data_IF_168584607116
#
_entry.id   IF_168584607116
#
_cell.length_a   1.000
_cell.length_b   1.000
_cell.length_c   1.000
_cell.angle_alpha   90.00
_cell.angle_beta   90.00
_cell.angle_gamma   90.00
#
_symmetry.space_group_name_H-M   'P 1'
#
loop_
_entity.id
_entity.type
_entity.pdbx_description
1 polymer ?
#
# COMPACT_ATOMS: atom_id res chain seq x y z
N UNK A 1 12.51 -6.11 -20.80
CA UNK A 1 12.32 -5.46 -19.00
C UNK A 1 12.83 -6.02 -18.45
N UNK A 2 13.20 -6.31 -17.09
CA UNK A 2 13.11 -6.33 -16.08
C UNK A 2 11.37 -6.49 -15.82
N UNK A 3 10.94 -7.08 -15.53
CA UNK A 3 9.37 -7.51 -15.22
C UNK A 3 8.58 -6.07 -14.57
N UNK A 4 8.11 -5.54 -15.92
CA UNK A 4 6.54 -4.73 -15.98
C UNK A 4 6.30 -4.58 -14.58
N UNK A 5 6.04 -3.25 -13.66
CA UNK A 5 5.34 -3.06 -12.34
C UNK A 5 4.24 -2.32 -12.82
N UNK A 6 3.12 -3.37 -12.83
CA UNK A 6 1.96 -2.35 -12.75
C UNK A 6 1.13 -1.71 -12.07
N UNK A 7 0.84 -0.70 -11.36
CA UNK A 7 0.41 0.47 -10.54
C UNK A 7 -1.01 0.56 -10.82
N UNK A 8 -1.64 0.13 -9.83
CA UNK A 8 -3.39 0.17 -9.89
C UNK A 8 -3.50 0.80 -8.47
N UNK A 9 -4.85 1.53 -8.62
CA UNK A 9 -5.75 1.77 -7.25
C UNK A 9 -6.34 0.89 -6.43
N UNK A 10 -5.70 1.20 -4.97
CA UNK A 10 -7.31 0.35 -4.09
C UNK A 10 -8.31 1.34 -3.72
N UNK A 11 -8.63 2.83 -3.70
CA UNK A 11 -9.30 3.24 -3.41
C UNK A 11 -10.63 3.77 -4.64
N UNK A 12 -11.65 3.71 -4.53
CA UNK A 12 -12.53 3.91 -5.83
C UNK A 12 -12.82 5.58 -5.50
N UNK A 13 -13.06 6.34 -6.70
CA UNK A 13 -12.83 7.19 -6.64
C UNK A 13 -12.92 8.40 -8.11
N UNK A 14 -13.18 9.90 -8.58
CA UNK A 14 -12.73 10.38 -9.29
C UNK A 14 -11.43 10.51 -9.58
N UNK A 15 -10.81 10.21 -10.58
CA UNK A 15 -9.32 11.20 -11.26
C UNK A 15 -9.38 12.16 -11.06
N UNK A 16 -8.62 13.14 -10.59
CA UNK A 16 -8.78 15.11 -10.59
C UNK A 16 -7.56 15.43 -11.37
N UNK A 17 -6.42 14.68 -11.75
CA UNK A 17 -5.13 14.73 -12.31
C UNK A 17 -3.99 13.58 -12.44
N UNK A 18 -3.82 13.75 -13.46
CA UNK A 18 -2.77 12.38 -13.96
C UNK A 18 -1.34 13.69 -14.33
N UNK A 19 -0.38 13.19 -13.94
CA UNK A 19 0.99 14.23 -13.82
C UNK A 19 2.24 13.28 -14.46
N UNK A 20 1.66 12.30 -15.11
CA UNK A 20 2.81 11.96 -16.38
C UNK A 20 2.45 11.28 -17.30
N UNK A 21 3.10 11.48 -17.99
CA UNK A 21 2.75 10.51 -19.68
C UNK A 21 3.37 9.44 -20.07
N UNK A 22 3.21 8.64 -21.39
CA UNK A 22 3.69 7.98 -21.66
C UNK A 22 5.44 8.28 -21.83
N UNK A 23 6.39 7.31 -21.88
CA UNK A 23 7.53 7.63 -21.70
C UNK A 23 8.05 8.56 -20.48
N UNK A 24 7.62 9.23 -19.79
CA UNK A 24 8.13 10.03 -18.99
C UNK A 24 8.88 8.87 -17.63
N UNK A 25 9.64 9.52 -17.18
CA UNK A 25 11.17 9.04 -16.23
C UNK A 25 10.36 9.32 -15.18
N UNK A 26 10.45 8.18 -13.93
CA UNK A 26 9.78 8.48 -12.61
C UNK A 26 10.60 7.94 -11.57
N UNK A 27 10.76 8.53 -10.38
CA UNK A 27 11.35 7.94 -9.29
C UNK A 27 10.42 7.52 -8.42
N UNK A 28 10.85 6.53 -7.64
CA UNK A 28 9.92 5.74 -6.34
C UNK A 28 9.35 7.08 -5.45
N UNK A 29 8.44 7.08 -5.27
CA UNK A 29 7.39 7.77 -4.65
C UNK A 29 7.00 9.02 -5.02
N UNK A 30 7.45 9.18 -6.48
CA UNK A 30 6.54 10.25 -7.12
C UNK A 30 5.46 10.36 -7.47
N UNK A 31 4.67 11.16 -7.39
CA UNK A 31 3.07 11.11 -7.36
C UNK A 31 2.90 10.80 -8.91
N UNK A 32 2.13 9.97 -9.36
CA UNK A 32 1.34 9.63 -11.24
C UNK A 32 0.52 10.54 -11.09
N UNK A 33 -0.87 10.21 -10.74
CA UNK A 33 -2.15 10.45 -10.51
C UNK A 33 -2.52 10.83 -8.99
N UNK A 34 -3.83 11.72 -9.21
CA UNK A 34 -4.58 12.20 -8.10
C UNK A 34 -6.03 11.50 -8.03
N UNK A 35 -6.64 11.03 -6.86
CA UNK A 35 -7.94 10.96 -6.93
C UNK A 35 -9.01 12.44 -6.20
N UNK A 36 -9.87 12.42 -6.51
CA UNK A 36 -10.57 13.24 -5.76
C UNK A 36 -10.33 13.18 -4.11
N UNK A 37 -9.73 13.77 -3.54
CA UNK A 37 -9.61 13.97 -1.88
C UNK A 37 -10.25 14.48 -1.34
N UNK A 38 -11.44 15.43 -1.79
CA UNK A 38 -12.50 15.93 -1.01
C UNK A 38 -13.09 15.19 -0.19
N UNK A 39 -13.79 14.24 -0.61
CA UNK A 39 -14.56 13.12 0.78
C UNK A 39 -13.40 12.12 1.79
N UNK A 40 -12.21 12.02 1.35
CA UNK A 40 -11.12 11.13 1.92
C UNK A 40 -11.13 12.06 3.52
N UNK A 41 -10.49 13.84 2.81
CA UNK A 41 -10.12 14.57 3.41
C UNK A 41 -11.01 14.76 4.81
N UNK A 42 -12.08 14.80 3.89
CA UNK A 42 -13.35 15.39 4.99
C UNK A 42 -13.70 14.41 6.14
N UNK A 43 -13.54 13.54 6.00
CA UNK A 43 -13.47 12.01 6.38
C UNK A 43 -12.82 11.95 7.65
N UNK A 44 -11.44 12.18 7.13
CA UNK A 44 -10.28 11.95 8.08
C UNK A 44 -9.89 13.32 9.10
N UNK A 45 -10.58 14.52 8.70
CA UNK A 45 -11.19 15.18 9.64
C UNK A 45 -12.22 15.40 10.76
N UNK A 46 -12.96 14.34 10.11
CA UNK A 46 -13.81 14.32 11.10
C UNK A 46 -13.47 13.25 12.49
N UNK A 47 -12.59 12.44 11.98
CA UNK A 47 -11.89 10.81 12.74
C UNK A 47 -11.24 11.96 13.55
N UNK A 48 -10.38 12.44 13.04
CA UNK A 48 -9.22 13.81 13.75
C UNK A 48 -10.15 14.06 15.02
N UNK A 49 -11.48 14.70 14.53
CA UNK A 49 -12.51 15.91 15.71
C UNK A 49 -12.68 14.63 17.15
N UNK A 50 -12.80 13.28 16.18
CA UNK A 50 -13.49 12.79 17.71
C UNK A 50 -12.49 11.81 18.16
N UNK A 51 -11.56 11.89 17.84
CA UNK A 51 -9.96 11.61 19.16
C UNK A 51 -9.49 12.70 19.78
N UNK A 52 -9.70 14.00 18.96
CA UNK A 52 -10.39 15.03 20.38
C UNK A 52 -10.57 15.32 20.99
N UNK A 53 -12.08 14.43 20.80
CA UNK A 53 -13.08 14.88 21.77
C UNK A 53 -12.73 13.43 22.77
N UNK A 54 -12.39 12.50 22.20
CA UNK A 54 -11.90 11.31 23.44
C UNK A 54 -11.23 11.59 24.25
N UNK A 55 -9.97 12.30 23.60
CA UNK A 55 -8.57 12.80 24.58
C UNK A 55 -9.22 13.65 25.41
N UNK A 56 -10.28 14.45 25.19
CA UNK A 56 -11.01 15.69 26.35
C UNK A 56 -11.76 14.53 27.74
N UNK A 57 -12.16 13.61 27.06
CA UNK A 57 -12.96 12.66 28.08
C UNK A 57 -12.19 11.95 29.06
N UNK A 58 -11.10 11.63 28.31
CA UNK A 58 -9.70 10.82 29.28
C UNK A 58 -9.20 11.98 30.38
N UNK A 59 -9.12 12.78 30.27
CA UNK A 59 -8.83 14.19 31.07
C UNK A 59 -10.20 14.27 32.06
N UNK A 60 -10.81 14.81 31.66
CA UNK A 60 -12.55 14.54 32.46
C UNK A 60 -12.31 13.62 33.40
N UNK A 61 -12.28 12.07 33.05
CA UNK A 61 -12.79 10.98 33.94
C UNK A 61 -11.31 11.20 35.00
N UNK A 62 -10.07 11.21 34.17
CA UNK A 62 -8.48 11.69 34.96
C UNK A 62 -9.01 12.23 36.35
N UNK A 63 -9.44 13.96 36.13
CA UNK A 63 -9.93 14.34 36.87
C UNK A 63 -10.70 13.92 38.39
N UNK A 64 -11.94 13.28 37.88
CA UNK A 64 -12.81 12.38 38.78
C UNK A 64 -12.10 11.29 39.15
N UNK A 65 -11.01 10.82 38.83
CA UNK A 65 -10.32 9.60 39.45
C UNK A 65 -9.26 10.34 40.58
N UNK A 66 -9.02 11.61 40.53
CA UNK A 66 -8.04 12.28 41.38
C UNK A 66 -8.68 12.53 42.77
N UNK A 67 -10.03 13.38 41.88
CA UNK A 67 -11.17 13.95 43.01
C UNK A 67 -11.56 12.62 44.11
N UNK A 68 -12.03 11.59 43.71
CA UNK A 68 -12.39 10.23 44.30
C UNK A 68 -10.97 9.94 45.31
N UNK A 69 -10.25 9.91 44.63
CA UNK A 69 -8.93 9.18 45.78
C UNK A 69 -8.33 10.17 46.31
N UNK A 70 -8.43 11.45 46.71
CA UNK A 70 -8.29 12.04 47.52
C UNK A 70 -9.39 12.19 48.34
N UNK A 71 -10.50 11.80 48.17
CA UNK A 71 -12.31 11.71 48.83
C UNK A 71 -11.42 10.51 49.71
N UNK A 72 -11.29 9.36 49.03
CA UNK A 72 -10.82 8.01 49.61
C UNK A 72 -9.69 8.48 50.90
N UNK A 73 -8.22 8.84 50.48
CA UNK A 73 -7.15 8.97 51.32
C UNK A 73 -7.74 9.92 52.61
N UNK A 74 -8.58 11.13 52.61
CA UNK A 74 -9.21 11.78 53.66
C UNK A 74 -9.83 11.01 54.42
N UNK A 75 -10.99 10.03 54.06
CA UNK A 75 -11.79 9.10 55.09
C UNK A 75 -10.99 8.01 55.89
N UNK A 76 -9.93 7.12 54.77
CA UNK A 76 -9.11 6.31 55.39
C UNK A 76 -8.18 7.18 56.64
N UNK A 77 -7.79 8.05 56.47
CA UNK A 77 -7.31 8.90 57.73
C UNK A 77 -7.91 9.18 58.84
N UNK A 78 -9.31 9.27 58.30
CA UNK A 78 -10.38 9.36 59.70
C UNK A 78 -10.76 8.13 59.88
N UNK A 79 -10.82 7.21 59.51
CA UNK A 79 -11.33 6.25 60.21
C UNK A 79 -10.02 5.29 60.82
N UNK A 80 -8.92 5.68 60.71
CA UNK A 80 -7.64 4.97 61.51
C UNK A 80 -8.04 5.87 62.68
N UNK A 81 -8.28 7.26 62.83
CA UNK A 81 -8.77 8.01 64.03
C UNK A 81 -10.41 7.52 64.85
N UNK A 82 -10.84 6.70 64.23
CA UNK A 82 -12.16 6.45 64.59
C UNK A 82 -13.08 7.75 64.58
N UNK A 83 -12.96 8.60 63.60
CA UNK A 83 -13.94 9.29 62.96
C UNK A 83 -14.91 9.09 62.66
N UNK A 84 -14.73 8.16 61.78
CA UNK A 84 -15.78 8.38 60.46
C UNK A 84 -16.28 6.88 60.56
N UNK A 85 -17.21 6.38 59.74
CA UNK A 85 -18.12 5.15 59.84
C UNK A 85 -17.01 4.34 58.56
N UNK A 86 -17.33 2.70 58.84
CA UNK A 86 -16.88 2.26 58.34
C UNK A 86 -17.35 2.19 55.94
N UNK A 87 -18.83 1.95 56.89
CA UNK A 87 -19.52 1.94 55.87
C UNK A 87 -19.78 3.34 54.73
N UNK A 88 -19.23 4.54 55.66
CA UNK A 88 -18.69 5.76 54.57
C UNK A 88 -17.88 5.90 54.19
N UNK A 89 -16.77 4.79 54.53
CA UNK A 89 -15.08 4.08 53.97
C UNK A 89 -15.66 3.19 52.66
N UNK A 90 -16.17 2.79 52.68
CA UNK A 90 -16.63 1.58 51.99
C UNK A 90 -17.19 1.84 50.83
N UNK A 91 -18.53 2.96 51.09
CA UNK A 91 -18.82 3.79 49.42
C UNK A 91 -17.68 4.30 48.98
N UNK A 92 -16.80 5.13 49.94
CA UNK A 92 -16.25 6.08 48.92
C UNK A 92 -15.07 5.14 48.17
N UNK A 93 -14.22 4.04 48.90
CA UNK A 93 -13.90 2.97 47.95
C UNK A 93 -14.28 2.92 46.78
N UNK A 94 -15.59 2.09 46.79
CA UNK A 94 -16.10 1.58 45.78
C UNK A 94 -16.60 2.67 44.72
N UNK A 95 -16.55 4.33 45.24
CA UNK A 95 -16.43 5.17 44.18
C UNK A 95 -15.29 5.78 43.64
N UNK A 96 -14.25 5.37 44.15
CA UNK A 96 -13.14 5.53 43.41
C UNK A 96 -12.79 4.35 42.46
N UNK A 97 -13.53 3.60 42.83
CA UNK A 97 -13.06 1.95 42.00
C UNK A 97 -13.71 2.17 40.72
N UNK A 98 -15.34 3.07 40.33
CA UNK A 98 -15.58 3.07 39.69
C UNK A 98 -15.20 4.55 39.19
N UNK A 99 -14.76 5.25 39.86
CA UNK A 99 -13.84 6.04 38.91
C UNK A 99 -12.72 5.54 37.99
N UNK A 100 -12.15 5.01 38.85
CA UNK A 100 -10.87 4.21 38.06
C UNK A 100 -11.23 3.29 36.82
N UNK A 101 -12.71 2.67 36.97
CA UNK A 101 -12.76 1.97 35.54
C UNK A 101 -13.41 3.22 35.23
N UNK A 102 -14.48 3.99 35.01
CA UNK A 102 -14.63 4.61 33.97
C UNK A 102 -13.30 5.76 33.36
N UNK A 103 -11.94 6.33 33.84
CA UNK A 103 -11.07 6.33 32.96
C UNK A 103 -10.36 5.03 32.00
N UNK A 104 -10.51 3.76 32.66
CA UNK A 104 -10.41 2.38 31.52
C UNK A 104 -11.08 2.49 29.90
N UNK A 105 -12.41 2.74 30.37
CA UNK A 105 -13.48 3.12 29.29
C UNK A 105 -13.10 4.70 28.53
N UNK A 106 -12.77 5.30 29.03
CA UNK A 106 -12.42 6.52 28.12
C UNK A 106 -11.24 6.23 27.43
N UNK A 107 -10.03 5.78 28.00
CA UNK A 107 -8.64 5.33 27.64
C UNK A 107 -9.11 3.91 26.30
N UNK A 108 -9.51 3.53 26.62
CA UNK A 108 -10.50 2.47 25.52
C UNK A 108 -11.06 3.25 23.83
N UNK A 109 -11.63 4.50 24.70
CA UNK A 109 -12.34 5.27 23.08
C UNK A 109 -11.07 5.66 22.43
N UNK A 110 -10.47 6.33 23.91
CA UNK A 110 -9.48 7.08 22.76
C UNK A 110 -8.97 5.74 21.39
N UNK A 111 -8.15 4.64 21.86
CA UNK A 111 -7.67 3.88 21.01
C UNK A 111 -8.57 3.63 20.19
N UNK A 112 -9.74 3.55 20.24
CA UNK A 112 -10.66 3.16 19.15
C UNK A 112 -11.01 4.11 17.85
N UNK A 113 -10.94 5.41 18.82
CA UNK A 113 -11.39 6.59 17.78
C UNK A 113 -9.63 7.10 17.24
N UNK A 114 -8.58 6.44 17.57
CA UNK A 114 -7.11 6.27 17.14
C UNK A 114 -7.06 5.09 15.54
N UNK A 115 -7.96 4.32 16.31
CA UNK A 115 -7.31 3.84 14.78
C UNK A 115 -8.33 3.52 13.82
N UNK A 116 -9.46 4.79 14.06
CA UNK A 116 -10.33 5.20 13.17
C UNK A 116 -9.46 5.94 12.35
N UNK A 117 -8.83 7.17 12.65
CA UNK A 117 -8.52 8.54 11.97
C UNK A 117 -7.37 7.65 11.44
N UNK A 118 -6.27 6.85 11.79
CA UNK A 118 -5.22 5.88 11.30
C UNK A 118 -6.05 5.40 9.68
N UNK A 119 -6.94 4.87 9.80
CA UNK A 119 -7.64 3.83 8.78
C UNK A 119 -7.99 4.85 7.96
N UNK A 120 -8.85 6.18 8.24
CA UNK A 120 -8.86 7.27 7.06
C UNK A 120 -8.41 7.68 6.41
N UNK A 121 -6.53 8.03 7.42
CA UNK A 121 -5.87 8.65 6.54
C UNK A 121 -4.71 7.22 5.80
N UNK A 122 -5.17 6.55 5.68
CA UNK A 122 -4.43 5.28 4.55
C UNK A 122 -5.05 5.51 3.32
N UNK A 123 -6.58 5.64 3.58
CA UNK A 123 -7.80 6.03 2.85
C UNK A 123 -7.48 7.30 1.73
N UNK A 124 -7.20 7.89 2.45
CA UNK A 124 -6.42 9.64 1.96
C UNK A 124 -5.32 9.64 1.14
N UNK A 125 -4.36 8.40 2.24
CA UNK A 125 -2.99 8.41 1.54
C UNK A 125 -2.94 7.70 -0.08
N UNK A 126 -3.94 6.54 0.14
CA UNK A 126 -4.18 5.59 -1.38
C UNK A 126 -4.71 6.40 -1.94
N UNK A 127 -5.70 7.86 -1.72
CA UNK A 127 -5.85 8.05 -3.14
C UNK A 127 -4.80 9.24 -4.26
N UNK A 128 -3.73 9.31 -3.52
CA UNK A 128 -2.74 9.50 -4.37
C UNK A 128 -1.78 8.50 -4.97
N UNK A 129 -1.59 8.53 -6.13
CA UNK A 129 -1.31 6.87 -6.47
C UNK A 129 0.40 7.55 -6.66
N UNK A 130 1.27 6.81 -6.49
CA UNK A 130 2.63 7.19 -6.59
C UNK A 130 3.56 5.98 -7.24
N UNK A 131 4.61 6.33 -7.69
CA UNK A 131 5.39 5.65 -8.88
C UNK A 131 6.42 4.13 -7.29
N UNK A 132 6.16 2.74 -7.64
CA UNK A 132 6.71 2.03 -6.47
C UNK A 132 7.92 1.87 -6.69
N UNK A 133 8.90 2.22 -7.91
CA UNK A 133 10.22 2.25 -8.70
C UNK A 133 10.69 3.46 -9.35
N UNK A 134 11.81 3.06 -9.03
CA UNK A 134 12.30 4.28 -10.22
C UNK A 134 12.29 3.80 -11.73
N UNK A 135 11.61 4.77 -12.94
CA UNK A 135 11.63 3.84 -14.44
C UNK A 135 11.19 4.69 -14.83
N UNK A 136 10.54 4.24 -16.21
CA UNK A 136 9.96 4.61 -17.15
C UNK A 136 8.82 4.31 -17.54
N UNK A 137 7.36 4.93 -17.44
CA UNK A 137 5.93 4.85 -17.94
C UNK A 137 5.52 4.49 -19.15
N UNK A 138 5.53 2.97 -19.02
CA UNK A 138 5.43 2.30 -20.52
C UNK A 138 3.73 2.21 -20.85
N UNK A 139 3.01 1.84 -19.98
CA UNK A 139 1.56 2.39 -20.34
C UNK A 139 0.81 3.40 -19.51
N UNK A 140 -0.07 3.49 -20.03
CA UNK A 140 -1.37 5.37 -18.94
C UNK A 140 -2.22 4.34 -19.62
N UNK A 141 -3.13 3.53 -18.19
CA UNK A 141 -4.42 3.31 -18.73
C UNK A 141 -5.50 4.08 -18.11
N UNK A 142 -5.28 5.30 -17.66
CA UNK A 142 -6.37 6.33 -17.18
C UNK A 142 -6.06 7.44 -17.61
N UNK A 143 -7.30 8.41 -17.18
CA UNK A 143 -7.56 9.70 -17.95
C UNK A 143 -7.67 10.72 -17.09
N UNK A 144 -7.84 12.46 -16.35
CA UNK A 144 -8.30 12.94 -15.82
C UNK A 144 -10.02 13.21 -15.80
N UNK A 145 -10.85 12.98 -15.15
CA UNK A 145 -12.16 13.13 -15.20
C UNK A 145 -12.43 11.05 -14.96
N UNK A 146 -11.61 10.42 -14.99
CA UNK A 146 -12.20 9.20 -15.48
C UNK A 146 -12.63 8.14 -13.97
N UNK A 147 -13.75 7.89 -13.68
CA UNK A 147 -14.12 7.64 -12.42
C UNK A 147 -13.04 5.60 -12.37
N UNK A 148 -12.66 5.54 -11.38
CA UNK A 148 -12.23 4.33 -11.46
C UNK A 148 -12.74 3.39 -10.16
N UNK A 149 -12.81 2.02 -10.32
CA UNK A 149 -13.37 1.14 -8.97
C UNK A 149 -12.23 0.23 -8.79
N UNK A 150 -11.98 0.74 -7.30
CA UNK A 150 -11.32 -0.52 -6.73
C UNK A 150 -12.20 -1.93 -6.47
N UNK A 151 -13.26 -2.41 -6.96
CA UNK A 151 -13.79 -3.79 -6.79
C UNK A 151 -13.09 -4.52 -7.26
N UNK A 152 -13.73 -6.24 -7.09
CA UNK A 152 -13.12 -7.28 -7.60
C UNK A 152 -11.84 -7.88 -8.16
N UNK A 153 -11.37 -6.41 -8.68
CA UNK A 153 -10.27 -6.71 -9.80
C UNK A 153 -9.75 -4.90 -9.56
N UNK A 154 -8.52 -5.28 -9.31
CA UNK A 154 -7.47 -3.75 -9.19
C UNK A 154 -7.23 -3.60 -10.25
N UNK A 155 -7.87 -2.59 -11.24
CA UNK A 155 -7.59 -1.54 -12.43
C UNK A 155 -6.34 -1.42 -12.44
N UNK A 156 -5.72 -1.80 -13.27
CA UNK A 156 -4.08 -1.26 -13.41
C UNK A 156 -4.15 0.09 -13.96
N UNK A 157 -3.74 1.24 -13.49
CA UNK A 157 -3.80 2.45 -14.34
C UNK A 157 -2.52 3.45 -14.68
N UNK A 158 -0.91 2.58 -14.07
CA UNK A 158 0.00 2.39 -15.00
C UNK A 158 0.90 1.37 -15.30
N UNK A 159 1.82 1.07 -16.04
CA UNK A 159 2.62 0.04 -16.19
C UNK A 159 4.19 0.60 -16.11
N UNK A 160 4.77 0.67 -15.44
CA UNK A 160 6.49 1.21 -15.26
C UNK A 160 7.56 -0.03 -15.46
N UNK A 161 8.51 0.70 -16.37
CA UNK A 161 9.56 -0.30 -15.90
C UNK A 161 10.76 0.14 -15.60
N UNK A 162 11.78 -0.89 -14.71
CA UNK A 162 13.06 -0.57 -13.92
C UNK A 162 13.80 0.46 -15.30
N UNK A 163 14.25 -0.33 -16.21
CA UNK A 163 15.26 0.64 -17.22
C UNK A 163 14.63 -0.41 -18.47
N UNK A 164 14.96 0.44 -19.63
CA UNK A 164 14.98 -0.33 -20.96
C UNK A 164 16.01 -0.91 -21.50
N UNK A 165 17.45 -0.62 -20.58
CA UNK A 165 18.91 -1.04 -20.88
C UNK A 165 19.20 -2.15 -20.70
N UNK A 166 18.48 -2.82 -20.38
CA UNK A 166 18.51 -4.68 -19.71
C UNK A 166 17.23 -5.37 -20.35
N UNK A 167 16.75 -5.57 -21.21
CA UNK A 167 15.55 -6.76 -21.76
C UNK A 167 15.39 -8.14 -21.55
N UNK A 168 14.27 -8.66 -20.76
CA UNK A 168 14.09 -9.84 -21.06
C UNK A 168 13.31 -10.22 -22.50
N UNK A 169 13.90 -11.20 -23.17
CA UNK A 169 13.12 -11.89 -24.45
C UNK A 169 12.44 -12.88 -24.07
N UNK A 170 11.40 -13.21 -24.29
CA UNK A 170 10.42 -14.09 -24.19
C UNK A 170 10.25 -15.59 -25.29
N UNK A 171 10.92 -16.42 -25.70
CA UNK A 171 10.72 -17.22 -26.84
C UNK A 171 10.36 -18.51 -26.60
N UNK A 172 9.60 -19.07 -27.53
CA UNK A 172 9.00 -20.39 -27.31
C UNK A 172 10.31 -21.16 -28.06
N UNK A 173 10.51 -22.13 -27.58
CA UNK A 173 11.23 -23.29 -28.17
C UNK A 173 10.30 -24.66 -27.98
N UNK A 174 9.89 -25.02 -29.30
CA UNK A 174 9.35 -26.55 -29.64
C UNK A 174 10.68 -27.52 -28.60
N UNK A 175 9.22 -28.47 -28.40
CA UNK A 175 9.36 -29.99 -28.06
C UNK A 175 10.78 -30.79 -28.28
N UNK A 176 10.92 -30.79 -30.12
CA UNK A 176 11.62 -31.52 -30.60
C UNK A 176 13.06 -30.38 -30.76
N UNK A 177 13.10 -29.21 -30.21
CA UNK A 177 14.23 -28.17 -29.90
C UNK A 177 14.96 -28.29 -28.82
N UNK A 178 14.29 -28.59 -27.63
CA UNK A 178 14.17 -28.32 -26.71
C UNK A 178 15.53 -28.88 -25.66
N UNK A 179 15.67 -29.82 -26.23
CA UNK A 179 16.98 -30.51 -25.52
C UNK A 179 18.21 -30.16 -25.75
N UNK A 180 18.38 -29.51 -26.75
CA UNK A 180 19.66 -28.52 -27.03
C UNK A 180 19.56 -27.30 -26.78
N UNK A 181 18.70 -26.79 -26.13
CA UNK A 181 18.54 -25.68 -25.35
C UNK A 181 19.64 -25.55 -23.59
N UNK A 182 20.50 -24.81 -23.31
CA UNK A 182 20.91 -25.06 -21.77
C UNK A 182 21.07 -23.44 -21.66
N UNK A 183 20.58 -23.16 -20.46
CA UNK A 183 21.40 -21.59 -19.43
C UNK A 183 22.44 -21.58 -19.54
N UNK A 184 22.77 -20.37 -19.73
CA UNK A 184 24.07 -19.41 -19.62
C UNK A 184 24.49 -19.60 -21.56
N UNK A 185 23.70 -20.31 -22.51
CA UNK A 185 24.39 -20.51 -23.99
C UNK A 185 23.79 -18.74 -24.70
N UNK A 186 24.93 -19.15 -25.39
CA UNK A 186 24.68 -17.60 -26.69
C UNK A 186 23.40 -17.88 -27.34
N UNK A 187 22.89 -16.67 -28.02
CA UNK A 187 21.34 -16.77 -29.07
C UNK A 187 21.86 -15.33 -29.62
N UNK A 188 21.13 -15.37 -30.66
CA UNK A 188 21.44 -14.44 -31.44
C UNK A 188 20.25 -13.99 -31.98
N UNK A 189 19.65 -12.93 -32.25
CA UNK A 189 18.37 -12.86 -32.89
C UNK A 189 18.06 -11.73 -33.61
N UNK A 190 16.88 -11.16 -34.25
CA UNK A 190 16.79 -10.22 -35.52
C UNK A 190 15.07 -9.75 -35.09
N UNK A 191 15.14 -8.24 -35.21
CA UNK A 191 13.59 -7.80 -35.06
C UNK A 191 13.32 -7.36 -36.85
N UNK A 192 11.80 -6.87 -37.02
CA UNK A 192 11.60 -6.18 -38.15
C UNK A 192 12.05 -5.25 -38.49
N UNK A 193 12.03 -4.51 -37.44
CA UNK A 193 12.40 -2.79 -36.95
C UNK A 193 13.78 -3.01 -37.95
N UNK A 194 14.69 -3.76 -37.35
CA UNK A 194 15.97 -3.88 -37.95
C UNK A 194 16.49 -5.29 -38.34
N UNK A 195 16.06 -5.46 -39.50
CA UNK A 195 15.99 -6.89 -40.47
C UNK A 195 17.83 -7.51 -40.86
N UNK A 196 18.86 -6.50 -40.80
CA UNK A 196 19.48 -6.41 -41.36
C UNK A 196 20.84 -6.46 -39.74
N UNK A 197 20.20 -6.38 -38.52
CA UNK A 197 21.15 -6.31 -37.48
C UNK A 197 20.81 -7.21 -36.55
N UNK A 198 21.95 -8.18 -35.91
CA UNK A 198 22.12 -9.54 -35.23
C UNK A 198 22.12 -8.66 -33.47
N UNK A 199 20.89 -8.64 -32.80
CA UNK A 199 21.21 -8.70 -31.20
C UNK A 199 21.53 -9.68 -30.66
N UNK A 200 22.97 -10.11 -30.09
CA UNK A 200 23.36 -10.65 -28.83
C UNK A 200 22.21 -11.25 -27.54
N UNK A 201 22.19 -12.24 -27.73
CA UNK A 201 21.43 -12.49 -26.09
C UNK A 201 21.94 -13.58 -25.49
N UNK A 202 21.65 -14.46 -24.27
CA UNK A 202 21.96 -14.82 -23.47
C UNK A 202 20.61 -15.73 -22.72
N UNK A 203 20.45 -17.10 -23.14
CA UNK A 203 19.35 -17.75 -22.16
C UNK A 203 19.81 -17.70 -20.79
N UNK A 204 18.86 -17.05 -20.25
CA UNK A 204 19.13 -17.19 -18.49
C UNK A 204 18.45 -18.00 -17.35
N UNK A 205 17.55 -18.52 -18.78
CA UNK A 205 16.43 -19.39 -17.67
C UNK A 205 15.24 -20.87 -19.34
N UNK A 206 15.42 -21.81 -19.16
CA UNK A 206 14.36 -22.37 -19.94
C UNK A 206 13.51 -22.73 -18.70
N UNK A 207 12.40 -22.37 -19.02
CA UNK A 207 10.98 -22.98 -17.86
C UNK A 207 10.69 -24.61 -18.42
N UNK A 208 10.56 -25.20 -17.58
CA UNK A 208 10.02 -26.50 -17.46
C UNK A 208 8.84 -26.94 -17.58
N UNK A 209 7.91 -26.02 -17.20
CA UNK A 209 6.55 -25.79 -17.66
C UNK A 209 5.78 -25.60 -19.28
N UNK A 210 5.54 -26.61 -19.69
CA UNK A 210 5.07 -26.60 -21.32
C UNK A 210 3.96 -26.12 -21.63
N UNK A 211 4.03 -25.53 -22.19
CA UNK A 211 2.74 -24.52 -23.32
C UNK A 211 2.23 -25.10 -24.10
N UNK A 212 0.41 -25.09 -24.48
CA UNK A 212 0.42 -25.50 -25.99
C UNK A 212 -0.33 -24.24 -26.59
N UNK A 213 0.54 -24.11 -27.84
CA UNK A 213 -0.29 -22.80 -28.33
C UNK A 213 0.04 -23.81 -30.05
N UNK A 214 -1.58 -23.26 -30.43
CA UNK A 214 -2.10 -23.65 -32.08
C UNK A 214 -1.87 -25.53 -31.57
N UNK A 215 -2.25 -25.81 -30.80
CA UNK A 215 -2.19 -27.74 -30.56
C UNK A 215 -0.33 -28.49 -30.65
N UNK A 216 0.65 -27.26 -30.62
CA UNK A 216 2.11 -27.76 -30.32
C UNK A 216 2.52 -27.17 -29.33
N UNK A 217 3.11 -28.14 -28.79
CA UNK A 217 4.58 -28.35 -27.36
C UNK A 217 5.25 -27.56 -27.35
N UNK A 218 5.70 -26.58 -26.18
CA UNK A 218 6.41 -25.49 -26.65
C UNK A 218 6.98 -24.66 -24.73
N UNK A 219 8.08 -25.00 -25.05
CA UNK A 219 8.79 -24.47 -23.41
C UNK A 219 9.10 -23.24 -23.62
N UNK A 220 8.76 -22.27 -22.97
CA UNK A 220 8.99 -20.93 -22.64
C UNK A 220 10.80 -20.48 -22.28
N UNK A 221 11.17 -19.87 -23.12
CA UNK A 221 13.54 -19.44 -22.58
C UNK A 221 13.16 -18.31 -22.43
N UNK A 222 13.55 -17.94 -21.50
CA UNK A 222 13.75 -16.15 -21.05
C UNK A 222 15.45 -16.15 -21.71
N UNK A 223 15.47 -14.89 -22.01
CA UNK A 223 17.17 -14.05 -22.78
C UNK A 223 17.31 -13.11 -22.45
N UNK A 224 18.12 -13.27 -21.52
CA UNK A 224 18.76 -11.54 -21.11
C UNK A 224 19.68 -11.01 -22.46
N UNK A 225 18.79 -9.31 -22.59
CA UNK A 225 19.03 -8.77 -23.88
C UNK A 225 19.51 -7.36 -23.12
N UNK A 226 21.14 -6.61 -23.82
CA UNK A 226 21.45 -5.64 -23.73
C UNK A 226 21.07 -4.96 -24.69
N UNK A 227 20.45 -3.93 -23.92
CA UNK A 227 19.75 -2.94 -25.08
C UNK A 227 20.03 -1.34 -24.69
N UNK A 228 21.31 -1.38 -24.54
CA UNK A 228 22.36 -0.05 -24.14
C UNK A 228 22.14 1.05 -24.90
N UNK A 229 22.14 0.96 -26.11
CA UNK A 229 21.56 1.76 -27.14
C UNK A 229 20.09 2.08 -27.68
N UNK A 230 19.08 1.59 -26.73
CA UNK A 230 17.80 1.79 -26.45
C UNK A 230 17.26 1.16 -28.09
N UNK A 231 17.89 0.78 -28.61
CA UNK A 231 16.92 0.74 -30.15
C UNK A 231 15.60 -0.55 -29.95
N UNK A 232 15.95 -1.04 -29.04
CA UNK A 232 14.68 -2.50 -29.03
C UNK A 232 13.97 -1.75 -28.09
N UNK A 233 12.16 -2.22 -28.37
CA UNK A 233 10.97 -1.49 -27.27
C UNK A 233 10.32 -2.54 -26.91
N UNK A 234 9.85 -2.27 -25.49
CA UNK A 234 9.47 -3.48 -25.39
C UNK A 234 7.93 -3.87 -26.52
N UNK A 235 7.51 -5.30 -26.76
CA UNK A 235 5.78 -5.29 -26.83
C UNK A 235 5.82 -6.81 -26.60
#
# INVERSE_FOLDING_TARGET
>A
CRVPVDVGVEVSGNVEQVLVYFNDRVEAGQVLARLDTTQFAAKERQSRAALQLAEARVREAQATVVEASRRLDRSRRLLEQKLTARESHDALQAAADRAQAGLGVAEAQVQQSRAQLDYDRRLLEKAVIHAPINGIVLKRQVEPGQTVAATLQTPVLFTLAESLSQMLLNVQVDEADVGKVTDGQRAEFTVDAYPNRRFPAQIKLLRYVPQTVEGVVTYEAQLSVDNSALLLRPG
#
